data_IF_936050692794
#
_entry.id   IF_936050692794
#
_cell.length_a   1.000
_cell.length_b   1.000
_cell.length_c   1.000
_cell.angle_alpha   90.00
_cell.angle_beta   90.00
_cell.angle_gamma   90.00
#
_symmetry.space_group_name_H-M   'P 1'
#
loop_
_entity.id
_entity.type
_entity.pdbx_description
1 polymer ?
#
# COMPACT_ATOMS: atom_id res chain seq x y z
N UNK A 1 -11.85 -26.65 -4.44
CA UNK A 1 -11.84 -26.34 -5.67
C UNK A 1 -10.39 -25.26 -6.19
N UNK A 2 -10.23 -25.80 -7.04
CA UNK A 2 -9.08 -25.35 -7.59
C UNK A 2 -9.59 -24.24 -8.99
N UNK A 3 -9.37 -23.13 -8.48
CA UNK A 3 -9.45 -21.96 -9.37
C UNK A 3 -8.49 -22.00 -10.60
N UNK A 4 -8.58 -22.50 -11.72
CA UNK A 4 -7.70 -22.73 -12.98
C UNK A 4 -7.76 -21.08 -13.30
N UNK A 5 -6.61 -20.47 -13.12
CA UNK A 5 -6.38 -19.19 -13.55
C UNK A 5 -6.19 -19.29 -15.21
N UNK A 6 -7.29 -18.72 -16.19
CA UNK A 6 -7.18 -18.64 -17.41
C UNK A 6 -6.03 -17.57 -17.73
N UNK A 7 -5.01 -17.84 -18.92
CA UNK A 7 -3.31 -17.63 -18.67
C UNK A 7 -3.56 -16.75 -19.96
N UNK A 8 -4.74 -15.37 -19.67
CA UNK A 8 -4.40 -14.14 -20.36
C UNK A 8 -3.29 -13.53 -20.62
N UNK A 9 -2.47 -13.50 -21.25
CA UNK A 9 -1.25 -12.81 -21.65
C UNK A 9 -0.82 -11.66 -20.84
N UNK A 10 -1.31 -11.11 -19.67
CA UNK A 10 -0.13 -10.30 -19.16
C UNK A 10 -0.18 -10.54 -17.67
N UNK A 11 1.03 -10.06 -17.24
CA UNK A 11 1.35 -10.48 -15.91
C UNK A 11 0.67 -9.73 -14.97
N UNK A 12 -0.42 -10.50 -14.18
CA UNK A 12 -1.20 -9.81 -13.36
C UNK A 12 -0.42 -9.91 -11.93
N UNK A 13 -0.30 -8.12 -11.21
CA UNK A 13 0.45 -8.14 -9.98
C UNK A 13 -0.90 -7.83 -8.88
N UNK A 14 -0.68 -8.08 -7.52
CA UNK A 14 -1.25 -8.26 -6.44
C UNK A 14 0.22 -6.99 -5.38
N UNK A 15 -0.81 -6.15 -5.25
CA UNK A 15 -0.19 -5.38 -4.43
C UNK A 15 -0.87 -5.34 -2.99
N UNK A 16 -0.14 -5.60 -1.54
CA UNK A 16 -0.55 -5.18 -0.60
C UNK A 16 -0.32 -3.31 0.24
N UNK A 17 -0.92 -2.71 -0.13
CA UNK A 17 -1.39 -1.50 0.61
C UNK A 17 -1.43 -1.69 2.26
N UNK A 18 -0.69 -0.19 2.72
CA UNK A 18 -0.02 -0.58 4.26
C UNK A 18 0.21 1.38 5.09
N UNK A 19 -1.49 1.40 5.53
CA UNK A 19 -1.38 2.38 6.33
C UNK A 19 -0.67 2.07 8.07
N UNK A 20 0.18 2.05 8.15
CA UNK A 20 0.77 1.81 10.02
C UNK A 20 0.17 2.98 10.80
N UNK A 21 -0.06 2.28 11.81
CA UNK A 21 -0.77 3.32 13.24
C UNK A 21 -0.27 2.90 14.25
N UNK A 22 -0.42 3.21 15.13
CA UNK A 22 -0.02 2.72 16.69
C UNK A 22 -1.06 2.46 17.20
N UNK A 23 -1.76 2.24 16.89
CA UNK A 23 -2.98 2.19 17.65
C UNK A 23 -3.92 0.77 16.67
N UNK A 24 -3.91 1.26 15.30
CA UNK A 24 -4.51 0.23 14.20
C UNK A 24 -3.95 0.60 13.05
N UNK A 25 -3.81 -0.50 12.17
CA UNK A 25 -2.86 -0.70 10.93
C UNK A 25 -4.15 -0.60 9.95
N UNK A 26 -4.16 -0.16 8.44
CA UNK A 26 -5.08 -0.20 7.77
C UNK A 26 -3.93 -1.32 6.88
N UNK A 27 -5.08 -2.60 6.31
CA UNK A 27 -4.39 -3.18 5.01
C UNK A 27 -5.05 -3.20 3.76
N UNK A 28 -5.15 -2.80 2.70
CA UNK A 28 -5.32 -3.12 1.44
C UNK A 28 -4.89 -4.15 0.55
N UNK A 29 -5.46 -4.47 -0.47
CA UNK A 29 -4.77 -5.87 -1.45
C UNK A 29 -5.92 -5.47 -2.62
N UNK A 30 -4.94 -4.93 -3.66
CA UNK A 30 -5.65 -5.23 -4.77
C UNK A 30 -4.68 -5.73 -6.21
N UNK A 31 -5.31 -6.09 -6.58
CA UNK A 31 -4.92 -7.18 -8.20
C UNK A 31 -4.86 -5.60 -9.25
N UNK A 32 -3.99 -5.45 -10.13
CA UNK A 32 -3.95 -4.89 -10.89
C UNK A 32 -3.19 -5.18 -12.60
N UNK A 33 -3.45 -5.17 -14.00
CA UNK A 33 -3.06 -6.06 -14.80
C UNK A 33 -1.39 -5.31 -14.78
N UNK A 34 -0.52 -5.87 -15.79
CA UNK A 34 0.89 -5.19 -16.23
C UNK A 34 0.88 -3.86 -17.37
N UNK A 35 -0.50 -3.73 -17.70
CA UNK A 35 -0.27 -2.67 -19.00
C UNK A 35 -1.17 -1.36 -18.30
N UNK A 36 -0.24 -0.42 -19.03
CA UNK A 36 -0.86 0.94 -18.58
C UNK A 36 -2.64 1.19 -18.68
N UNK A 37 -3.26 1.60 -17.90
CA UNK A 37 -5.13 1.45 -17.51
C UNK A 37 -5.53 0.16 -17.58
N UNK A 38 -4.57 -0.94 -17.39
CA UNK A 38 -5.42 -2.44 -16.76
C UNK A 38 -6.70 -1.86 -15.75
N UNK A 39 -7.30 -2.52 -15.60
CA UNK A 39 -8.57 -2.66 -14.79
C UNK A 39 -7.91 -3.02 -13.33
N UNK A 40 -8.10 -2.16 -12.16
CA UNK A 40 -7.82 -2.67 -11.29
C UNK A 40 -8.90 -3.30 -9.93
N UNK A 41 -8.48 -4.45 -9.73
CA UNK A 41 -9.44 -4.73 -8.94
C UNK A 41 -9.42 -4.90 -7.58
N UNK A 42 -10.28 -4.69 -6.49
CA UNK A 42 -10.35 -5.40 -5.18
C UNK A 42 -10.39 -6.64 -5.18
N UNK A 43 -9.12 -7.03 -3.89
CA UNK A 43 -9.19 -8.12 -3.76
C UNK A 43 -9.68 -8.27 -1.79
N UNK A 44 -9.19 -7.40 -0.61
CA UNK A 44 -9.78 -7.29 0.80
C UNK A 44 -9.21 -6.42 1.33
N UNK A 45 -9.89 -5.90 2.07
CA UNK A 45 -9.11 -5.18 2.68
C UNK A 45 -9.37 -4.73 4.64
N UNK A 46 -9.18 -4.03 5.30
CA UNK A 46 -9.01 -4.32 7.14
C UNK A 46 -8.42 -3.62 7.73
N UNK A 47 -8.54 -4.02 8.51
CA UNK A 47 -7.60 -3.12 9.83
C UNK A 47 -7.33 -4.42 11.24
N UNK A 48 -5.90 -4.01 11.20
CA UNK A 48 -5.29 -5.22 12.37
C UNK A 48 -6.07 -4.08 13.27
N UNK A 49 -5.98 -4.43 14.41
CA UNK A 49 -6.60 -3.90 15.92
C UNK A 49 -5.42 -4.00 16.54
N UNK A 50 -4.53 -2.98 17.68
CA UNK A 50 -3.68 -3.27 18.20
C UNK A 50 -4.21 -3.09 19.68
N UNK A 51 -3.97 -3.96 20.57
CA UNK A 51 -4.23 -3.73 21.92
C UNK A 51 -3.67 -2.88 22.87
N UNK A 52 -4.06 -2.41 23.93
CA UNK A 52 -3.27 -1.85 25.15
C UNK A 52 -2.63 -2.68 25.90
N UNK A 53 -0.75 -1.97 25.93
CA UNK A 53 -0.12 -2.87 25.94
C UNK A 53 1.40 -2.38 25.89
N UNK A 54 2.22 -3.27 26.17
CA UNK A 54 3.56 -2.79 25.49
C UNK A 54 4.28 -2.59 24.29
N UNK A 55 4.79 -1.81 23.70
CA UNK A 55 4.99 -1.08 22.78
C UNK A 55 5.93 -2.57 21.77
N UNK A 56 6.89 -3.30 22.50
CA UNK A 56 6.96 -4.68 21.92
C UNK A 56 6.09 -5.44 21.18
N UNK A 57 5.37 -6.01 22.21
CA UNK A 57 4.08 -6.56 21.85
C UNK A 57 2.87 -6.37 20.89
N UNK A 58 2.60 -5.30 20.68
CA UNK A 58 2.12 -4.38 19.53
C UNK A 58 3.16 -4.36 18.18
N UNK A 59 4.25 -4.22 18.22
CA UNK A 59 4.54 -4.02 17.08
C UNK A 59 4.92 -5.76 16.83
N UNK A 60 5.24 -6.43 17.42
CA UNK A 60 4.75 -7.83 17.13
C UNK A 60 3.45 -8.33 16.14
N UNK A 61 2.20 -8.05 17.22
CA UNK A 61 1.48 -7.94 16.11
C UNK A 61 0.98 -7.88 14.73
N UNK A 62 1.22 -6.71 14.89
CA UNK A 62 1.72 -6.09 13.06
C UNK A 62 2.62 -6.82 12.27
N UNK A 63 4.06 -6.95 12.41
CA UNK A 63 4.79 -8.42 11.97
C UNK A 63 3.99 -9.09 11.86
N UNK A 64 3.61 -9.94 12.84
CA UNK A 64 2.83 -11.09 11.98
C UNK A 64 1.47 -10.81 11.08
N UNK A 65 0.74 -10.11 11.67
CA UNK A 65 -0.27 -9.66 11.01
C UNK A 65 0.13 -9.38 9.53
N UNK A 66 1.39 -8.72 9.42
CA UNK A 66 1.15 -8.36 7.19
C UNK A 66 2.03 -9.62 7.29
N UNK A 67 2.67 -10.54 7.89
CA UNK A 67 3.49 -11.41 7.21
C UNK A 67 2.48 -12.44 6.95
N UNK A 68 1.03 -12.81 7.83
CA UNK A 68 0.15 -13.58 7.45
C UNK A 68 -0.66 -13.10 6.46
N UNK A 69 -0.53 -12.19 5.95
CA UNK A 69 -1.42 -11.65 4.95
C UNK A 69 -0.56 -11.55 3.84
N UNK A 70 0.89 -11.46 3.81
CA UNK A 70 1.50 -11.99 2.79
C UNK A 70 1.80 -13.24 2.40
N UNK A 71 1.52 -13.75 3.27
CA UNK A 71 1.42 -15.96 3.04
C UNK A 71 0.25 -16.46 2.52
N UNK A 72 -0.95 -15.64 2.85
CA UNK A 72 -2.40 -15.90 2.35
C UNK A 72 -2.69 -15.67 0.79
N UNK A 73 -1.99 -13.98 0.74
CA UNK A 73 -2.48 -13.78 -0.81
C UNK A 73 -1.49 -13.83 -1.82
N UNK A 74 0.24 -13.67 -1.06
CA UNK A 74 1.10 -13.60 -1.63
C UNK A 74 1.59 -13.14 -3.16
N UNK A 75 1.19 -11.58 -2.60
CA UNK A 75 1.60 -10.69 -3.13
C UNK A 75 3.15 -9.62 -3.74
N UNK A 76 2.92 -9.55 -4.68
CA UNK A 76 4.43 -9.55 -5.68
C UNK A 76 4.96 -8.30 -4.67
N UNK A 77 4.83 -6.97 -4.71
CA UNK A 77 4.35 -5.54 -4.34
C UNK A 77 3.86 -5.73 -2.98
N UNK A 78 4.95 -4.61 -2.13
CA UNK A 78 4.01 -3.77 -1.03
C UNK A 78 4.09 -2.12 -1.38
N UNK A 79 3.30 -1.56 -0.50
CA UNK A 79 3.21 0.13 -0.90
C UNK A 79 2.62 0.11 0.96
N UNK A 80 3.68 1.72 0.99
CA UNK A 80 3.23 1.80 1.94
C UNK A 80 3.65 3.72 2.52
N UNK A 81 2.84 4.15 3.28
CA UNK A 81 2.76 5.73 3.60
C UNK A 81 4.35 5.81 4.11
N UNK A 82 4.53 7.01 3.77
CA UNK A 82 5.99 7.71 4.48
C UNK A 82 5.26 8.57 6.01
N UNK A 83 6.00 8.30 6.89
CA UNK A 83 6.02 9.09 8.09
C UNK A 83 6.41 10.58 8.11
N UNK A 84 4.94 11.50 8.45
CA UNK A 84 5.71 13.03 7.90
C UNK A 84 5.46 13.11 9.78
N UNK A 85 6.72 13.75 10.28
CA UNK A 85 6.76 14.45 11.55
C UNK A 85 5.61 15.24 12.11
N UNK A 86 4.82 14.62 13.07
CA UNK A 86 3.56 15.21 13.69
C UNK A 86 4.39 15.66 14.53
N UNK A 87 3.67 17.08 14.96
CA UNK A 87 3.76 17.74 15.97
C UNK A 87 3.93 17.45 17.33
N UNK A 88 3.64 16.19 17.89
CA UNK A 88 3.80 14.80 18.51
C UNK A 88 5.35 14.23 18.36
N UNK A 89 6.72 14.27 18.88
CA UNK A 89 7.65 13.39 18.86
C UNK A 89 7.27 12.30 18.64
N UNK A 90 6.80 12.40 20.26
CA UNK A 90 6.27 10.65 21.05
C UNK A 90 5.46 10.39 19.72
N UNK A 91 4.51 10.47 19.51
CA UNK A 91 3.49 9.91 18.37
C UNK A 91 4.28 9.76 17.30
N UNK A 92 5.05 10.58 16.75
CA UNK A 92 5.93 10.10 15.60
C UNK A 92 6.72 8.95 15.78
N UNK A 93 7.53 8.87 17.11
CA UNK A 93 8.09 7.56 17.12
C UNK A 93 7.77 6.36 16.82
N UNK A 94 6.39 6.59 17.93
CA UNK A 94 5.37 4.85 17.97
C UNK A 94 4.81 4.75 16.37
N UNK A 95 4.49 5.64 15.20
CA UNK A 95 4.14 5.37 14.36
C UNK A 95 5.43 5.04 13.13
N UNK A 96 6.53 5.72 13.55
CA UNK A 96 8.05 5.24 13.10
C UNK A 96 8.08 3.46 13.41
N UNK A 97 7.95 3.26 14.66
CA UNK A 97 8.37 1.94 14.81
C UNK A 97 7.24 0.54 14.32
N UNK A 98 6.30 1.32 14.13
CA UNK A 98 4.74 0.86 13.90
C UNK A 98 4.75 0.50 12.25
N UNK A 99 5.33 1.67 11.49
CA UNK A 99 5.83 1.38 10.25
C UNK A 99 7.15 0.50 9.88
N UNK A 100 8.34 0.51 10.73
CA UNK A 100 9.29 -0.60 10.75
C UNK A 100 9.39 -1.61 10.37
N UNK A 101 8.17 -2.18 11.70
CA UNK A 101 7.48 -3.36 11.77
C UNK A 101 7.24 -3.91 10.16
N UNK A 102 5.73 -3.15 9.81
CA UNK A 102 5.23 -3.47 8.66
C UNK A 102 6.20 -3.85 7.39
N UNK A 103 7.31 -2.97 7.55
CA UNK A 103 8.57 -2.64 6.42
C UNK A 103 9.19 -3.99 6.35
N UNK A 104 9.36 -4.35 7.77
CA UNK A 104 10.51 -5.68 7.91
C UNK A 104 9.54 -7.33 7.38
N UNK A 105 8.13 -7.09 7.75
CA UNK A 105 7.37 -8.38 7.53
C UNK A 105 7.27 -8.14 5.67
N UNK A 106 7.69 -7.38 5.09
CA UNK A 106 7.09 -7.61 3.34
C UNK A 106 8.76 -8.09 3.05
N UNK A 107 9.72 -7.02 3.51
CA UNK A 107 11.44 -7.18 3.28
C UNK A 107 11.82 -8.71 3.70
N UNK A 108 11.01 -9.22 4.86
CA UNK A 108 11.75 -10.90 5.40
C UNK A 108 11.11 -11.67 4.45
N UNK A 109 9.82 -11.24 3.72
CA UNK A 109 9.40 -11.95 2.53
C UNK A 109 9.82 -11.57 1.03
N UNK A 110 10.44 -10.59 1.21
CA UNK A 110 11.45 -10.33 -0.38
C UNK A 110 10.43 -9.42 -1.15
N UNK A 111 9.21 -8.69 -0.71
CA UNK A 111 8.64 -8.37 -1.64
C UNK A 111 9.15 -6.92 -1.66
N UNK A 112 9.21 -6.00 -3.01
CA UNK A 112 9.30 -4.94 -3.49
C UNK A 112 9.03 -3.63 -2.61
N UNK A 113 8.96 -3.19 -2.07
CA UNK A 113 8.47 -1.96 -1.18
C UNK A 113 8.54 -0.42 -1.62
N UNK A 114 7.85 0.13 -2.02
CA UNK A 114 6.98 1.55 -2.68
C UNK A 114 6.91 1.91 -1.13
N UNK A 115 7.72 3.26 -1.41
CA UNK A 115 7.06 4.02 -0.13
C UNK A 115 6.32 5.75 -0.74
N UNK A 116 5.27 6.24 -0.10
CA UNK A 116 4.92 7.44 -0.86
C UNK A 116 4.20 8.24 0.13
N UNK A 117 4.72 9.61 -0.05
CA UNK A 117 3.90 10.52 1.07
C UNK A 117 2.84 10.54 0.93
N UNK A 118 1.70 11.12 2.01
CA UNK A 118 0.37 11.37 1.88
C UNK A 118 0.19 12.33 0.92
N UNK A 119 0.48 13.33 0.85
CA UNK A 119 0.75 14.44 -0.14
C UNK A 119 0.32 13.68 -1.92
N UNK A 120 1.01 12.89 -2.08
CA UNK A 120 1.44 12.15 -3.14
C UNK A 120 0.32 11.28 -3.30
N UNK A 121 0.17 10.26 -2.19
CA UNK A 121 -1.36 9.32 -1.91
C UNK A 121 -2.61 9.87 -2.59
N UNK A 122 -3.11 11.02 -2.01
CA UNK A 122 -3.73 12.20 -2.14
C UNK A 122 -4.19 12.38 -3.36
N UNK A 123 -2.97 13.11 -4.42
CA UNK A 123 -3.01 13.85 -5.47
C UNK A 123 -3.15 12.36 -6.73
N UNK A 124 -2.31 11.09 -6.59
CA UNK A 124 -2.79 9.99 -7.30
C UNK A 124 -4.17 9.24 -7.15
N UNK A 125 -4.53 9.47 -5.96
CA UNK A 125 -6.41 8.94 -6.03
C UNK A 125 -7.64 9.92 -6.22
N UNK A 126 -7.16 11.24 -5.95
CA UNK A 126 -8.44 12.24 -5.52
C UNK A 126 -7.98 13.39 -6.95
N UNK A 127 -6.64 13.45 -7.38
CA UNK A 127 -6.00 14.10 -7.98
C UNK A 127 -5.66 15.76 -7.20
N UNK A 128 -5.76 15.95 -6.03
CA UNK A 128 -5.49 16.95 -5.19
C UNK A 128 -5.02 16.65 -3.88
N UNK A 129 -3.35 17.06 -3.90
CA UNK A 129 -2.58 16.94 -2.64
C UNK A 129 -3.36 17.23 -1.18
N UNK A 130 -4.53 18.07 -1.28
CA UNK A 130 -4.88 19.22 -0.34
C UNK A 130 -6.40 18.02 0.36
N UNK A 131 -6.61 16.82 -0.35
CA UNK A 131 -8.16 16.11 -0.71
C UNK A 131 -8.15 15.90 0.82
N UNK A 132 -9.68 15.50 1.42
CA UNK A 132 -10.02 15.26 2.67
C UNK A 132 -9.91 13.74 3.05
N UNK A 133 -9.96 13.16 3.72
CA UNK A 133 -9.86 11.63 4.21
C UNK A 133 -11.39 11.09 3.17
N UNK A 134 -12.48 11.79 3.48
CA UNK A 134 -13.98 11.62 2.90
C UNK A 134 -14.09 11.61 1.83
N UNK A 135 -13.08 12.45 0.80
CA UNK A 135 -12.73 12.44 -0.51
C UNK A 135 -11.41 11.23 -0.96
N UNK A 136 -10.38 10.80 -0.15
CA UNK A 136 -10.16 9.86 -0.53
C UNK A 136 -10.83 8.56 -0.51
N UNK A 137 -11.55 8.05 0.65
CA UNK A 137 -12.41 7.78 1.17
C UNK A 137 -13.79 7.19 0.04
N UNK A 138 -14.17 8.39 -0.39
CA UNK A 138 -15.26 8.23 -1.65
C UNK A 138 -14.69 8.04 -3.28
N UNK A 139 -13.39 8.46 -3.39
CA UNK A 139 -12.52 8.21 -4.89
C UNK A 139 -12.20 6.60 -4.49
N UNK A 140 -11.69 6.24 -3.38
CA UNK A 140 -11.00 4.65 -3.32
C UNK A 140 -12.55 3.36 -3.46
N UNK A 141 -13.34 3.78 -2.61
CA UNK A 141 -14.82 3.66 -3.34
C UNK A 141 -15.39 3.12 -5.07
N UNK A 142 -14.90 4.54 -5.28
CA UNK A 142 -15.66 4.66 -6.84
C UNK A 142 -14.58 4.04 -7.60
N UNK A 143 -13.36 4.08 -7.45
CA UNK A 143 -12.08 3.71 -8.44
C UNK A 143 -12.48 1.66 -8.44
N UNK A 144 -12.76 1.37 -6.82
CA UNK A 144 -12.54 -0.35 -6.50
C UNK A 144 -14.15 -0.90 -6.96
N UNK A 145 -14.99 -0.15 -7.84
CA UNK A 145 -16.70 -0.28 -7.83
C UNK A 145 -16.93 -1.16 -6.18
N UNK A 146 -16.46 -0.56 -5.02
CA UNK A 146 -17.36 -1.34 -4.16
C UNK A 146 -18.45 -0.99 -3.72
N UNK A 147 -19.18 -2.07 -2.81
CA UNK A 147 -20.78 -1.81 -2.72
C UNK A 147 -21.50 -0.33 -1.54
N UNK A 148 -19.98 -0.58 -0.81
CA UNK A 148 -20.20 0.78 0.47
C UNK A 148 -18.48 0.91 0.75
N UNK A 149 -18.54 2.24 1.33
CA UNK A 149 -17.17 3.10 2.02
C UNK A 149 -16.32 2.13 2.41
N UNK A 150 -15.30 1.49 2.36
CA UNK A 150 -14.29 0.92 3.57
C UNK A 150 -14.68 1.56 4.72
N UNK A 151 -13.69 0.94 5.87
CA UNK A 151 -13.01 1.83 7.17
C UNK A 151 -12.28 2.80 6.82
N UNK A 152 -11.87 3.93 7.21
CA UNK A 152 -10.59 5.14 7.28
C UNK A 152 -9.80 4.63 6.58
N UNK A 153 -9.04 3.42 7.79
CA UNK A 153 -7.77 3.15 8.03
C UNK A 153 -7.63 2.41 6.87
N UNK A 154 -8.53 1.08 6.33
CA UNK A 154 -8.69 0.33 5.33
C UNK A 154 -8.54 1.11 3.57
N UNK A 155 -9.17 2.03 3.71
CA UNK A 155 -9.52 3.06 2.88
C UNK A 155 -7.96 3.82 2.50
N UNK A 156 -7.48 4.45 3.70
CA UNK A 156 -6.04 5.01 3.78
C UNK A 156 -4.66 3.94 2.77
N UNK A 157 -5.15 2.57 3.23
CA UNK A 157 -3.73 1.45 2.83
C UNK A 157 -4.45 1.20 1.25
N UNK A 158 -5.69 1.05 1.09
CA UNK A 158 -5.85 0.69 -0.17
C UNK A 158 -5.79 2.24 -1.64
N UNK A 159 -5.42 3.67 -0.90
CA UNK A 159 -5.23 4.71 -1.49
C UNK A 159 -4.01 4.45 -2.03
N UNK A 160 -2.92 3.97 -0.67
CA UNK A 160 -1.27 3.67 -0.79
C UNK A 160 -1.25 2.46 -2.11
N UNK A 161 -2.30 1.75 -2.08
CA UNK A 161 -1.77 0.46 -3.16
C UNK A 161 -2.18 1.21 -4.53
N UNK A 162 -3.26 2.04 -4.53
CA UNK A 162 -3.40 2.84 -5.69
C UNK A 162 -2.71 3.44 -6.46
N UNK A 163 -2.15 4.14 -5.20
CA UNK A 163 -0.69 5.04 -5.56
C UNK A 163 0.17 4.12 -6.41
N UNK A 164 0.94 3.18 -6.03
CA UNK A 164 1.61 2.22 -5.98
C UNK A 164 1.43 1.74 -7.59
N UNK A 165 0.23 1.17 -7.90
CA UNK A 165 -0.36 0.38 -9.13
C UNK A 165 -0.24 1.57 -10.05
N UNK A 166 -0.71 2.61 -9.81
CA UNK A 166 -0.46 4.34 -11.24
C UNK A 166 0.92 4.73 -11.39
N UNK A 167 1.81 4.37 -10.31
CA UNK A 167 3.31 4.90 -10.32
C UNK A 167 4.24 3.84 -11.26
N UNK A 168 3.49 2.46 -11.28
CA UNK A 168 4.39 1.26 -12.33
C UNK A 168 3.55 1.58 -13.22
N UNK A 169 2.46 1.61 -13.82
CA UNK A 169 1.86 2.12 -14.47
C UNK A 169 2.43 2.88 -15.59
N UNK A 170 2.52 4.35 -15.27
CA UNK A 170 3.88 5.19 -15.37
C UNK A 170 4.59 5.24 -15.93
N UNK A 171 5.48 4.56 -14.75
CA UNK A 171 7.11 3.37 -15.11
C UNK A 171 7.30 3.06 -16.66
N UNK A 172 5.95 1.76 -16.37
CA UNK A 172 6.04 0.92 -17.76
C UNK A 172 5.77 1.92 -19.06
N UNK A 173 4.75 2.43 -19.15
CA UNK A 173 4.71 3.99 -20.18
C UNK A 173 5.83 4.39 -21.01
N UNK A 174 6.73 4.59 -19.74
CA UNK A 174 7.89 5.62 -20.00
C UNK A 174 9.50 4.66 -20.24
N UNK A 175 8.89 3.67 -20.49
CA UNK A 175 9.85 2.53 -21.02
C UNK A 175 11.42 2.00 -20.22
N UNK A 176 10.98 2.05 -18.39
CA UNK A 176 11.63 2.11 -17.61
C UNK A 176 11.66 1.70 -16.20
N UNK A 177 11.98 0.80 -15.01
CA UNK A 177 11.32 0.71 -14.05
C UNK A 177 11.45 2.37 -13.16
N UNK A 178 11.07 2.69 -12.72
CA UNK A 178 10.88 3.99 -12.18
C UNK A 178 10.43 4.14 -10.53
N UNK A 179 10.84 4.78 -9.23
CA UNK A 179 10.95 4.89 -7.74
C UNK A 179 10.25 6.35 -7.84
N UNK A 180 9.31 6.33 -7.09
CA UNK A 180 9.08 7.70 -6.54
C UNK A 180 10.01 7.94 -5.78
N UNK A 181 11.08 9.04 -5.68
CA UNK A 181 12.16 9.48 -4.37
C UNK A 181 11.87 11.00 -4.32
N UNK A 182 11.98 11.51 -2.91
CA UNK A 182 11.52 13.59 -2.88
C UNK A 182 10.78 13.80 -3.66
N UNK A 183 9.34 13.44 -3.71
CA UNK A 183 8.50 14.28 -4.66
C UNK A 183 8.49 13.93 -6.05
N UNK A 184 9.61 13.43 -6.59
CA UNK A 184 9.80 12.92 -7.98
C UNK A 184 9.99 10.89 -8.46
N UNK A 185 9.35 11.04 -10.15
CA UNK A 185 9.44 9.94 -10.60
C UNK A 185 11.00 9.69 -10.43
N UNK A 186 11.86 9.13 -10.24
CA UNK A 186 13.32 8.61 -10.81
C UNK A 186 13.54 7.37 -11.30
N UNK A 187 13.75 7.33 -12.32
CA UNK A 187 14.43 6.42 -13.07
C UNK A 187 15.36 5.38 -12.19
N UNK A 188 15.22 4.32 -12.07
CA UNK A 188 15.93 2.96 -11.53
C UNK A 188 16.72 2.45 -12.40
N UNK A 189 18.05 2.70 -12.23
CA UNK A 189 18.99 2.35 -12.96
C UNK A 189 18.75 0.52 -12.70
N UNK A 190 18.77 -0.24 -13.97
CA UNK A 190 18.46 -1.86 -13.97
C UNK A 190 20.20 -2.03 -13.58
N UNK A 191 20.79 -3.08 -12.32
CA UNK A 191 21.81 -3.38 -12.06
C UNK A 191 21.86 -4.39 -13.28
N UNK A 192 22.89 -3.94 -14.59
CA UNK A 192 23.90 -4.71 -15.24
C UNK A 192 24.26 -6.03 -14.27
N UNK A 193 23.83 -7.44 -15.38
CA UNK A 193 23.74 -8.54 -14.89
C UNK A 193 25.39 -8.77 -15.21
#
# INVERSE_FOLDING_TARGET
>A
DNIQYSNDGGCMSLILGVDPGSRKTGFGIIKTGAQAGSKIEYVTSGIVRLPSGALPARLKIIFDSISQLIQQYQPEEMAIEEVFLARDPSAALKLGQARGAAIVAGAAAGLAIGEYAARTVKKSVVGSGAASKEQVQHMVKHILGLPSAPAEDAADALAVALCHAQTNSMGLALGGSYRYSKGRLKRVATPLG
#
